data_IF_744831633923
#
_entry.id   IF_744831633923
#
_cell.length_a   1.000
_cell.length_b   1.000
_cell.length_c   1.000
_cell.angle_alpha   90.00
_cell.angle_beta   90.00
_cell.angle_gamma   90.00
#
_symmetry.space_group_name_H-M   'P 1'
#
loop_
_entity.id
_entity.type
_entity.pdbx_description
1 polymer ?
#
# COMPACT_ATOMS: atom_id res chain seq x y z
N UNK A 1 -19.02 -60.46 -14.94
CA UNK A 1 -17.58 -59.92 -15.25
C UNK A 1 -17.28 -58.20 -14.94
N UNK A 2 -18.36 -57.12 -14.28
CA UNK A 2 -17.83 -56.06 -14.09
C UNK A 2 -17.56 -55.77 -12.49
N UNK A 3 -17.38 -57.03 -11.76
CA UNK A 3 -17.13 -56.41 -10.09
C UNK A 3 -15.63 -57.12 -9.94
N UNK A 4 -15.04 -56.92 -11.01
CA UNK A 4 -13.64 -57.79 -10.28
C UNK A 4 -12.61 -56.24 -10.66
N UNK A 5 -13.19 -55.40 -11.72
CA UNK A 5 -12.40 -54.34 -12.19
C UNK A 5 -12.54 -53.24 -11.41
N UNK A 6 -13.27 -52.92 -10.72
CA UNK A 6 -13.37 -52.40 -9.52
C UNK A 6 -12.74 -52.73 -8.26
N UNK A 7 -11.95 -53.66 -7.53
CA UNK A 7 -11.28 -54.36 -6.48
C UNK A 7 -10.10 -53.76 -7.19
N UNK A 8 -9.47 -54.10 -8.61
CA UNK A 8 -8.38 -53.92 -9.32
C UNK A 8 -7.63 -52.24 -8.80
N UNK A 9 -8.89 -51.63 -8.94
CA UNK A 9 -8.95 -50.39 -9.31
C UNK A 9 -8.72 -49.40 -7.66
N UNK A 10 -9.08 -50.02 -6.60
CA UNK A 10 -9.29 -49.83 -5.41
C UNK A 10 -7.76 -50.42 -4.40
N UNK A 11 -7.45 -51.19 -4.73
CA UNK A 11 -6.34 -51.83 -4.69
C UNK A 11 -4.64 -51.04 -5.22
N UNK A 12 -4.69 -50.50 -6.56
CA UNK A 12 -3.50 -49.59 -6.45
C UNK A 12 -3.43 -48.54 -5.77
N UNK A 13 -4.77 -48.08 -5.11
CA UNK A 13 -4.81 -46.62 -4.52
C UNK A 13 -4.17 -46.94 -3.02
N UNK A 14 -3.72 -48.11 -2.70
CA UNK A 14 -3.19 -48.27 -1.47
C UNK A 14 -1.66 -48.89 -1.21
N UNK A 15 -1.13 -48.85 -2.06
CA UNK A 15 0.25 -49.41 -2.29
C UNK A 15 1.59 -48.20 -3.10
N UNK A 16 1.14 -46.92 -3.42
CA UNK A 16 2.29 -46.13 -3.58
C UNK A 16 3.07 -45.25 -2.11
N UNK A 17 3.61 -45.97 -1.43
CA UNK A 17 4.49 -45.64 -0.38
C UNK A 17 5.43 -44.77 -1.54
N UNK A 18 5.13 -43.41 -1.55
CA UNK A 18 6.55 -42.85 -1.82
C UNK A 18 7.39 -42.60 -0.87
N UNK A 19 8.64 -42.78 -1.13
CA UNK A 19 9.33 -42.03 0.18
C UNK A 19 10.04 -40.79 -0.37
N UNK A 20 9.58 -39.75 0.23
CA UNK A 20 10.38 -38.62 0.09
C UNK A 20 10.87 -38.57 1.05
N UNK A 21 13.02 -37.92 0.98
CA UNK A 21 13.48 -37.68 2.47
C UNK A 21 13.32 -36.14 2.90
N UNK A 22 13.00 -36.36 3.94
CA UNK A 22 13.11 -35.20 4.55
C UNK A 22 14.73 -34.41 4.35
N UNK A 23 15.18 -33.75 3.84
CA UNK A 23 16.20 -32.82 4.29
C UNK A 23 15.91 -31.50 4.14
N UNK A 24 16.44 -30.92 5.05
CA UNK A 24 16.73 -29.37 5.93
C UNK A 24 15.91 -28.32 6.57
N UNK A 25 15.22 -28.82 7.24
CA UNK A 25 14.63 -27.73 8.59
C UNK A 25 15.57 -26.64 8.96
N UNK A 26 15.65 -25.71 9.01
CA UNK A 26 15.68 -24.28 9.28
C UNK A 26 14.84 -24.17 10.37
N UNK A 27 15.10 -24.33 12.02
CA UNK A 27 13.71 -24.18 12.59
C UNK A 27 14.11 -22.50 12.90
N UNK A 28 12.67 -21.45 12.86
CA UNK A 28 12.81 -20.42 13.60
C UNK A 28 11.58 -20.37 14.41
N UNK A 29 11.50 -20.24 15.50
CA UNK A 29 10.86 -20.51 16.75
C UNK A 29 9.47 -19.32 16.23
N UNK A 30 8.49 -19.96 15.62
CA UNK A 30 7.59 -18.77 15.76
C UNK A 30 6.43 -19.87 16.75
N UNK A 31 6.39 -20.71 16.74
CA UNK A 31 5.68 -22.27 17.04
C UNK A 31 5.80 -22.04 18.20
N UNK A 32 6.25 -21.84 19.25
CA UNK A 32 6.65 -21.65 20.77
C UNK A 32 6.07 -20.56 21.50
N UNK A 33 5.79 -19.11 21.05
CA UNK A 33 5.29 -17.90 21.64
C UNK A 33 3.81 -17.55 21.72
N UNK A 34 3.15 -18.61 21.11
CA UNK A 34 1.29 -18.97 21.13
C UNK A 34 1.02 -19.37 22.03
N UNK A 35 1.61 -20.13 22.83
CA UNK A 35 1.17 -20.97 24.10
C UNK A 35 0.99 -20.52 25.43
N UNK A 36 1.13 -18.96 25.43
CA UNK A 36 1.08 -18.34 26.98
C UNK A 36 0.79 -17.10 26.98
N UNK A 37 -0.33 -16.65 26.95
CA UNK A 37 -1.14 -15.55 27.37
C UNK A 37 -2.71 -16.00 27.44
N UNK A 38 -3.26 -15.58 29.01
CA UNK A 38 -4.31 -16.29 28.84
C UNK A 38 -5.64 -15.28 28.34
N UNK A 39 -6.26 -16.20 28.01
CA UNK A 39 -7.81 -15.96 27.42
C UNK A 39 -8.79 -16.45 28.31
N UNK A 40 -9.40 -15.54 28.83
CA UNK A 40 -10.55 -15.92 30.27
C UNK A 40 -11.18 -16.38 28.95
N UNK A 41 -11.86 -17.67 29.74
CA UNK A 41 -12.87 -18.47 29.04
C UNK A 41 -14.29 -17.49 28.79
N UNK A 42 -14.45 -17.73 27.26
CA UNK A 42 -15.86 -17.66 26.72
C UNK A 42 -16.61 -18.42 26.14
N UNK A 43 -17.50 -18.53 26.31
CA UNK A 43 -18.17 -19.72 26.02
C UNK A 43 -18.68 -20.51 24.27
N UNK A 44 -18.57 -21.41 23.77
CA UNK A 44 -18.27 -21.59 22.48
C UNK A 44 -19.62 -21.39 21.38
N UNK A 45 -20.36 -21.49 22.47
CA UNK A 45 -21.81 -20.84 21.39
C UNK A 45 -21.91 -19.64 20.59
N UNK A 46 -21.20 -18.58 21.38
CA UNK A 46 -21.68 -17.39 20.87
C UNK A 46 -20.54 -16.73 19.03
N UNK A 47 -20.00 -18.07 18.69
CA UNK A 47 -19.30 -17.75 17.77
C UNK A 47 -19.44 -17.48 16.19
N UNK A 48 -20.19 -18.17 15.93
CA UNK A 48 -20.82 -18.68 14.55
C UNK A 48 -21.28 -17.53 14.06
N UNK A 49 -23.08 -17.56 14.68
CA UNK A 49 -23.72 -16.71 14.49
C UNK A 49 -23.26 -14.91 14.14
N UNK A 50 -22.46 -14.82 15.17
CA UNK A 50 -22.57 -13.22 15.13
C UNK A 50 -20.68 -13.51 13.98
N UNK A 51 -20.21 -14.27 13.96
CA UNK A 51 -19.48 -14.63 12.66
C UNK A 51 -20.21 -13.97 11.10
N UNK A 52 -21.03 -14.71 11.45
CA UNK A 52 -21.76 -14.73 10.39
C UNK A 52 -22.70 -13.52 9.94
N UNK A 53 -22.89 -12.92 11.09
CA UNK A 53 -23.60 -11.36 11.05
C UNK A 53 -22.84 -10.58 10.93
N UNK A 54 -21.51 -10.30 11.12
CA UNK A 54 -20.71 -9.71 10.73
C UNK A 54 -20.14 -9.55 9.13
N UNK A 55 -19.63 -11.31 8.81
CA UNK A 55 -19.61 -11.32 7.36
C UNK A 55 -20.74 -10.47 6.16
N UNK A 56 -22.17 -10.70 6.77
CA UNK A 56 -23.64 -10.40 6.11
C UNK A 56 -23.15 -8.79 6.21
N UNK A 57 -22.70 -8.32 7.16
CA UNK A 57 -22.62 -6.59 7.21
C UNK A 57 -21.43 -6.00 6.77
N UNK A 58 -20.93 -7.32 6.75
CA UNK A 58 -19.56 -6.59 5.87
C UNK A 58 -19.38 -6.48 4.60
N UNK A 59 -20.22 -7.46 3.90
CA UNK A 59 -20.37 -7.93 2.26
C UNK A 59 -21.15 -6.67 1.71
N UNK A 60 -22.51 -6.25 3.04
CA UNK A 60 -23.74 -5.30 1.96
C UNK A 60 -22.82 -3.96 2.79
N UNK A 61 -21.93 -3.77 3.70
CA UNK A 61 -20.75 -2.16 3.52
C UNK A 61 -20.43 -2.14 2.21
N UNK A 62 -19.46 -3.23 2.01
CA UNK A 62 -18.64 -3.27 0.56
C UNK A 62 -19.54 -3.16 -0.41
N UNK A 63 -20.47 -3.66 -1.09
CA UNK A 63 -21.69 -3.52 -1.98
C UNK A 63 -22.12 -2.38 -2.26
N UNK A 64 -22.56 -1.86 -0.67
CA UNK A 64 -22.90 -0.12 -1.18
C UNK A 64 -22.09 0.65 -1.15
N UNK A 65 -21.01 0.67 -1.19
CA UNK A 65 -19.37 1.13 -1.77
C UNK A 65 -19.15 1.34 -3.08
N UNK A 66 -19.23 -0.16 -3.28
CA UNK A 66 -19.09 -0.36 -4.57
C UNK A 66 -20.03 0.13 -5.64
N UNK A 67 -21.00 -0.04 -5.11
CA UNK A 67 -22.42 1.32 -5.92
C UNK A 67 -22.07 2.09 -6.49
N UNK A 68 -21.81 3.14 -4.68
CA UNK A 68 -21.38 4.20 -4.81
C UNK A 68 -20.18 5.03 -5.61
N UNK A 69 -19.65 4.43 -5.58
CA UNK A 69 -18.14 4.35 -6.10
C UNK A 69 -18.38 4.22 -7.72
N UNK A 70 -18.90 3.50 -8.32
CA UNK A 70 -19.49 3.05 -9.40
C UNK A 70 -20.13 4.34 -10.38
N UNK A 71 -21.34 4.66 -9.26
CA UNK A 71 -21.96 5.54 -9.70
C UNK A 71 -21.66 6.98 -9.86
N UNK A 72 -20.64 7.04 -8.98
CA UNK A 72 -20.12 8.58 -9.16
C UNK A 72 -18.91 8.56 -9.94
N UNK A 73 -18.70 7.22 -10.55
CA UNK A 73 -17.53 7.40 -11.50
C UNK A 73 -18.12 7.52 -12.87
N UNK A 74 -19.47 6.73 -13.56
CA UNK A 74 -20.01 6.90 -14.52
C UNK A 74 -20.57 8.58 -14.24
N UNK A 75 -20.99 8.89 -13.57
CA UNK A 75 -21.28 10.34 -13.44
C UNK A 75 -20.08 11.36 -13.69
N UNK A 76 -19.55 11.48 -13.63
CA UNK A 76 -17.87 12.08 -13.84
C UNK A 76 -17.12 11.85 -15.54
N UNK A 77 -17.48 10.32 -15.81
CA UNK A 77 -17.12 9.78 -16.93
C UNK A 77 -18.23 10.84 -18.04
N UNK A 78 -19.25 10.40 -17.59
CA UNK A 78 -20.55 10.82 -18.73
C UNK A 78 -20.15 13.01 -18.48
N UNK A 79 -20.03 13.14 -17.46
CA UNK A 79 -19.53 14.68 -17.84
C UNK A 79 -18.15 15.25 -17.98
N UNK A 80 -17.61 14.26 -18.66
CA UNK A 80 -15.56 14.57 -19.28
C UNK A 80 -15.03 15.40 -17.85
N UNK A 81 -15.40 14.73 -16.54
CA UNK A 81 -14.76 14.28 -15.43
C UNK A 81 -13.24 14.05 -15.54
N UNK A 82 -11.78 14.51 -15.41
CA UNK A 82 -10.87 13.98 -14.90
C UNK A 82 -10.39 13.37 -13.99
N UNK A 83 -11.48 12.87 -12.76
CA UNK A 83 -11.23 12.55 -11.40
C UNK A 83 -11.97 11.28 -11.22
N UNK A 84 -11.38 10.39 -10.58
CA UNK A 84 -11.62 9.08 -10.20
C UNK A 84 -11.99 9.04 -8.73
N UNK A 85 -13.19 8.12 -8.16
CA UNK A 85 -13.15 7.97 -6.94
C UNK A 85 -12.75 6.28 -6.67
N UNK A 86 -12.40 5.98 -5.87
CA UNK A 86 -11.41 4.79 -5.68
C UNK A 86 -11.24 4.04 -4.02
N UNK A 87 -11.96 2.77 -3.92
CA UNK A 87 -11.82 2.41 -2.29
C UNK A 87 -10.30 2.21 -1.91
N UNK A 88 -9.57 2.51 -1.30
CA UNK A 88 -8.59 2.30 -0.95
C UNK A 88 -8.48 1.27 0.33
N UNK A 89 -6.88 0.55 -0.37
CA UNK A 89 -6.67 -0.65 0.60
C UNK A 89 -5.03 -0.49 0.16
N UNK A 90 -4.46 -1.29 1.67
CA UNK A 90 -3.11 -1.31 1.92
C UNK A 90 -2.54 -2.31 0.85
N UNK A 91 -1.07 -1.88 -0.09
CA UNK A 91 -0.02 -3.05 -0.55
C UNK A 91 -0.07 -4.35 0.11
N UNK A 92 -0.13 -5.07 -0.24
CA UNK A 92 0.20 -6.76 0.46
C UNK A 92 1.63 -7.34 -0.69
N UNK A 93 2.16 -8.49 -0.27
CA UNK A 93 3.38 -9.19 -1.28
C UNK A 93 2.17 -9.99 -2.33
N UNK A 94 0.68 -9.79 -2.59
CA UNK A 94 0.19 -9.60 -3.72
C UNK A 94 0.64 -8.90 -4.49
N UNK A 95 0.90 -7.77 -4.57
CA UNK A 95 1.75 -6.65 -5.32
C UNK A 95 3.15 -6.36 -5.92
N UNK A 96 4.04 -7.40 -5.38
CA UNK A 96 5.38 -7.68 -5.03
C UNK A 96 5.44 -8.06 -6.23
N UNK A 97 6.74 -6.95 -7.16
CA UNK A 97 7.18 -7.68 -8.74
C UNK A 97 7.56 -8.91 -8.53
N UNK A 98 8.02 -9.76 -9.45
CA UNK A 98 8.95 -10.70 -9.29
C UNK A 98 10.35 -10.24 -9.29
N UNK A 99 11.73 -11.07 -8.29
CA UNK A 99 12.57 -11.16 -8.08
C UNK A 99 13.53 -10.22 -9.40
N UNK A 100 14.02 -9.51 -9.30
CA UNK A 100 14.74 -8.78 -10.66
C UNK A 100 14.11 -7.43 -11.52
N UNK A 101 12.63 -7.41 -10.87
CA UNK A 101 11.62 -6.43 -11.55
C UNK A 101 12.13 -5.43 -10.60
N UNK A 102 12.04 -3.81 -10.98
CA UNK A 102 11.63 -2.77 -10.61
C UNK A 102 11.08 -2.59 -9.24
N UNK A 103 11.20 -1.96 -8.50
CA UNK A 103 10.63 -2.04 -6.75
C UNK A 103 9.94 -3.51 -6.64
N UNK A 104 10.27 -4.84 -6.58
CA UNK A 104 10.83 -5.66 -6.02
C UNK A 104 10.82 -5.35 -4.62
N UNK A 105 10.79 -6.10 -3.50
CA UNK A 105 10.66 -5.65 -2.48
C UNK A 105 10.33 -3.82 -1.68
N UNK A 106 10.24 -3.89 -2.18
CA UNK A 106 10.27 -1.90 -2.22
C UNK A 106 8.86 -1.28 -2.73
N UNK A 107 7.89 -2.20 -3.05
CA UNK A 107 6.67 -1.59 -2.31
C UNK A 107 5.98 -0.73 -1.43
N UNK A 108 6.69 -1.23 -0.65
CA UNK A 108 6.15 -0.18 1.05
C UNK A 108 6.80 1.14 1.28
N UNK A 109 8.25 0.89 0.41
CA UNK A 109 9.32 2.14 0.32
C UNK A 109 8.88 2.84 -0.91
N UNK A 110 8.33 3.46 -1.44
CA UNK A 110 8.01 3.73 -2.62
C UNK A 110 6.57 4.52 -2.22
N UNK A 111 6.32 5.70 -3.69
CA UNK A 111 4.78 5.89 -3.98
C UNK A 111 3.86 5.72 -4.87
N UNK A 112 4.48 4.41 -4.72
CA UNK A 112 3.72 3.78 -5.95
C UNK A 112 2.65 2.65 -5.89
N UNK A 113 1.59 2.86 -6.30
CA UNK A 113 -0.20 2.48 -6.30
C UNK A 113 -0.08 1.62 -7.51
N UNK A 114 -0.98 -0.05 -6.89
CA UNK A 114 -1.59 -0.36 -7.59
C UNK A 114 -2.89 0.06 -8.20
N UNK A 115 -3.45 0.47 -9.18
CA UNK A 115 -4.22 1.14 -10.07
C UNK A 115 -5.20 -0.12 -10.77
N UNK A 116 -6.82 0.78 -11.13
CA UNK A 116 -7.14 -0.68 -11.92
C UNK A 116 -6.92 -0.40 -13.28
N UNK A 117 -7.29 -1.39 -13.74
CA UNK A 117 -6.99 -1.70 -15.53
C UNK A 117 -7.70 -0.42 -16.53
N UNK A 118 -9.26 -0.31 -15.95
CA UNK A 118 -9.71 0.89 -16.76
C UNK A 118 -9.21 1.96 -16.75
N UNK A 119 -8.46 2.46 -15.72
CA UNK A 119 -7.06 4.14 -15.23
C UNK A 119 -6.36 4.04 -16.95
N UNK A 120 -5.70 2.82 -16.61
CA UNK A 120 -5.28 2.70 -18.10
C UNK A 120 -5.62 2.96 -19.05
N UNK A 121 -6.57 2.37 -19.82
CA UNK A 121 -7.78 2.61 -20.59
C UNK A 121 -7.71 4.01 -21.00
N UNK A 122 -8.06 5.15 -20.19
CA UNK A 122 -8.11 6.23 -20.43
C UNK A 122 -7.24 7.18 -20.34
N UNK A 123 -5.96 6.58 -19.59
CA UNK A 123 -4.96 7.35 -20.22
C UNK A 123 -4.28 7.10 -21.05
N UNK A 124 -4.41 5.93 -21.92
CA UNK A 124 -4.08 5.58 -23.57
C UNK A 124 -5.42 6.49 -24.08
N UNK A 125 -6.85 6.56 -24.29
CA UNK A 125 -7.44 7.08 -24.58
C UNK A 125 -7.40 8.44 -24.71
N UNK A 126 -7.18 9.28 -23.51
CA UNK A 126 -6.83 10.76 -23.76
C UNK A 126 -5.68 11.10 -24.01
N UNK A 127 -4.34 10.39 -24.48
CA UNK A 127 -3.20 10.33 -24.52
C UNK A 127 -2.12 11.13 -23.57
N UNK A 128 -2.84 10.73 -22.41
CA UNK A 128 -1.67 11.45 -20.95
C UNK A 128 -0.36 11.00 -21.52
N UNK A 129 0.60 11.32 -21.59
CA UNK A 129 2.22 11.01 -21.52
C UNK A 129 2.37 10.37 -20.15
N UNK A 130 3.28 9.93 -20.00
CA UNK A 130 3.91 9.33 -18.75
C UNK A 130 5.14 10.51 -18.22
N UNK A 131 5.70 11.00 -17.17
CA UNK A 131 4.85 9.91 -15.54
C UNK A 131 3.40 10.08 -15.77
N UNK A 132 2.88 9.51 -15.02
CA UNK A 132 1.53 8.98 -14.40
C UNK A 132 1.71 9.60 -13.15
N UNK A 133 1.37 10.71 -12.81
CA UNK A 133 1.90 11.50 -11.60
C UNK A 133 0.17 11.58 -11.48
N UNK A 134 -0.54 11.60 -10.24
CA UNK A 134 -1.62 11.53 -9.47
C UNK A 134 -1.95 12.03 -8.23
N UNK A 135 -2.45 13.05 -7.62
CA UNK A 135 -3.00 13.44 -6.40
C UNK A 135 -4.20 12.37 -5.91
N UNK A 136 -4.07 12.23 -4.56
CA UNK A 136 -4.84 11.80 -4.01
C UNK A 136 -5.50 12.76 -2.86
N UNK A 137 -7.00 12.50 -2.52
CA UNK A 137 -7.32 12.98 -1.42
C UNK A 137 -8.04 11.82 -0.70
N UNK A 138 -8.40 12.38 0.70
CA UNK A 138 -9.70 11.41 1.37
C UNK A 138 -10.76 12.13 1.01
N UNK A 139 -11.72 10.74 0.76
CA UNK A 139 -13.43 11.64 0.88
C UNK A 139 -13.66 11.51 1.98
N UNK A 140 -14.50 12.40 2.66
CA UNK A 140 -15.77 11.70 3.89
C UNK A 140 -16.89 11.66 3.54
N UNK A 141 -17.00 9.97 3.89
CA UNK A 141 -18.65 9.99 3.48
C UNK A 141 -19.03 9.48 4.92
N UNK A 142 -20.63 9.95 4.61
CA UNK A 142 -21.41 9.95 5.78
C UNK A 142 -21.77 8.38 5.97
N UNK A 143 -20.99 7.49 7.18
CA UNK A 143 -21.37 6.37 7.79
C UNK A 143 -22.91 6.25 8.04
N UNK A 144 -23.48 5.84 7.83
CA UNK A 144 -25.00 5.42 8.67
C UNK A 144 -23.97 4.49 10.55
N UNK A 145 -24.91 4.95 11.26
CA UNK A 145 -24.10 3.88 12.51
C UNK A 145 -23.70 2.91 12.86
N UNK A 146 -24.43 1.75 11.58
CA UNK A 146 -24.21 0.63 11.94
C UNK A 146 -22.62 -0.04 11.21
N UNK A 147 -22.29 0.86 10.24
CA UNK A 147 -21.21 0.49 9.81
C UNK A 147 -20.04 1.16 10.64
N UNK A 148 -20.06 2.07 11.05
CA UNK A 148 -18.78 3.18 12.18
C UNK A 148 -18.22 1.81 13.16
N UNK A 149 -18.84 0.63 13.66
CA UNK A 149 -18.83 -0.45 14.67
C UNK A 149 -18.05 -1.81 13.71
N UNK A 150 -17.72 -1.54 12.81
CA UNK A 150 -17.42 -2.84 12.22
C UNK A 150 -16.19 -2.72 12.32
N UNK A 151 -15.26 -3.47 12.57
CA UNK A 151 -13.94 -3.80 12.51
C UNK A 151 -13.14 -4.06 11.25
N UNK A 152 -12.88 -3.15 10.09
CA UNK A 152 -11.78 -3.32 8.96
C UNK A 152 -10.66 -3.88 9.35
N UNK A 153 -9.83 -4.60 8.49
CA UNK A 153 -8.63 -5.34 8.55
C UNK A 153 -7.67 -3.95 9.15
N UNK A 154 -6.58 -4.37 9.89
CA UNK A 154 -6.15 -2.98 10.33
C UNK A 154 -4.80 -2.66 9.37
N UNK A 155 -4.42 -1.60 8.73
CA UNK A 155 -3.20 -1.05 8.27
C UNK A 155 -2.80 -1.04 8.87
N UNK A 156 -2.02 -1.13 10.04
CA UNK A 156 -1.35 -0.75 11.36
C UNK A 156 -0.56 -1.89 11.03
N UNK A 157 -0.64 -3.24 10.66
CA UNK A 157 0.08 -4.89 10.40
C UNK A 157 0.91 -4.16 9.58
N UNK A 158 1.17 -3.17 9.01
CA UNK A 158 2.27 -3.09 7.53
C UNK A 158 3.01 -2.17 8.46
N UNK A 159 2.81 -1.33 9.12
CA UNK A 159 3.93 0.17 9.50
C UNK A 159 3.35 -0.04 10.63
N UNK A 160 4.39 0.28 11.51
CA UNK A 160 3.98 0.32 13.18
C UNK A 160 4.75 1.46 13.76
N UNK A 161 5.15 2.54 12.64
CA UNK A 161 5.95 4.06 12.91
C UNK A 161 4.43 4.59 12.88
N UNK A 162 4.54 5.37 14.04
CA UNK A 162 3.33 6.34 14.26
C UNK A 162 3.58 7.94 14.08
N UNK A 163 4.66 8.14 14.06
CA UNK A 163 5.00 9.67 13.94
C UNK A 163 4.96 10.00 12.16
N UNK A 164 4.00 9.43 11.92
CA UNK A 164 3.81 9.69 9.92
C UNK A 164 2.94 11.26 10.40
N UNK A 165 3.39 12.03 9.35
CA UNK A 165 2.62 13.55 9.44
C UNK A 165 1.39 13.58 8.83
N UNK A 166 0.45 13.84 9.25
CA UNK A 166 -1.03 14.19 8.76
C UNK A 166 -0.92 14.70 7.44
N UNK A 167 -1.76 14.54 6.48
CA UNK A 167 -1.99 15.32 5.04
C UNK A 167 -3.27 15.52 4.84
N UNK A 168 -3.45 16.78 3.72
CA UNK A 168 -4.66 16.18 3.22
C UNK A 168 -4.84 15.91 1.54
N UNK A 169 -3.50 15.64 1.05
CA UNK A 169 -3.48 15.56 -0.43
C UNK A 169 -1.76 14.92 0.04
N UNK A 170 -1.98 13.79 -0.84
CA UNK A 170 -0.76 13.04 -0.92
C UNK A 170 -0.38 12.95 -2.51
N UNK A 171 0.55 12.69 -3.01
CA UNK A 171 1.16 12.64 -4.86
C UNK A 171 1.63 11.36 -5.09
N UNK A 172 1.09 10.34 -5.65
CA UNK A 172 1.42 8.95 -5.91
C UNK A 172 2.09 8.66 -7.35
N UNK A 173 2.66 7.54 -7.39
CA UNK A 173 2.68 6.86 -9.13
C UNK A 173 2.06 5.58 -9.62
N UNK A 174 2.26 5.67 -10.57
CA UNK A 174 1.36 3.47 -10.49
C UNK A 174 2.75 2.50 -10.14
N UNK A 175 2.25 1.99 -9.79
CA UNK A 175 3.29 0.62 -9.93
C UNK A 175 2.67 -0.66 -10.92
N UNK A 176 1.99 -0.67 -10.83
CA UNK A 176 0.72 -1.54 -11.77
C UNK A 176 -0.65 -1.77 -12.44
N UNK A 177 -1.21 -1.72 -12.93
CA UNK A 177 -2.70 -1.69 -12.94
C UNK A 177 -3.37 -2.99 -12.68
N UNK A 178 -3.09 -4.11 -11.74
CA UNK A 178 -3.63 -5.30 -11.46
C UNK A 178 -4.85 -4.90 -10.48
N UNK A 179 -5.08 -3.82 -9.62
CA UNK A 179 -5.94 -3.99 -8.77
C UNK A 179 -7.10 -3.81 -9.64
N UNK A 180 -8.57 -4.57 -8.57
CA UNK A 180 -9.43 -5.08 -8.66
C UNK A 180 -10.24 -3.19 -9.20
N UNK A 181 -11.38 -3.54 -10.22
CA UNK A 181 -12.21 -2.65 -10.43
C UNK A 181 -12.55 -1.78 -9.38
N UNK A 182 -12.62 -0.44 -9.18
CA UNK A 182 -13.09 0.41 -8.05
C UNK A 182 -11.78 0.23 -6.76
N UNK A 183 -10.92 -0.37 -6.95
CA UNK A 183 -10.48 -0.32 -5.92
C UNK A 183 -8.49 0.10 -5.85
N UNK A 184 -7.74 0.39 -5.40
CA UNK A 184 -6.68 1.12 -5.63
C UNK A 184 -5.79 0.66 -4.19
N UNK A 185 -5.04 0.10 -4.29
CA UNK A 185 -3.89 -0.18 -3.30
C UNK A 185 -2.24 0.46 -3.04
N UNK A 186 -2.12 1.58 -2.14
CA UNK A 186 -1.41 2.33 -1.62
C UNK A 186 -0.43 1.38 -0.36
N UNK A 187 0.90 2.24 -1.14
CA UNK A 187 2.19 1.82 0.06
C UNK A 187 1.21 2.44 1.64
N UNK A 188 1.51 1.61 3.01
CA UNK A 188 0.97 2.26 4.03
C UNK A 188 1.11 3.42 4.41
N UNK A 189 2.49 4.27 4.50
CA UNK A 189 3.06 5.18 4.80
C UNK A 189 1.71 6.44 4.26
N UNK A 190 1.36 6.02 2.85
CA UNK A 190 0.81 7.16 2.38
C UNK A 190 -0.74 6.83 2.80
N UNK A 191 -1.54 6.08 3.11
CA UNK A 191 -2.15 5.46 3.66
C UNK A 191 -2.99 6.37 5.38
N UNK A 192 -1.37 6.49 6.12
CA UNK A 192 -1.48 6.74 7.17
C UNK A 192 -1.31 8.45 7.34
N UNK A 193 -0.52 8.76 6.24
CA UNK A 193 -0.44 10.12 5.92
C UNK A 193 -1.47 11.00 5.73
N UNK A 194 -2.59 10.31 4.54
CA UNK A 194 -3.64 10.64 4.59
C UNK A 194 -5.23 9.69 5.79
N UNK A 195 -4.82 9.57 6.64
CA UNK A 195 -5.40 9.30 8.08
C UNK A 195 -6.09 8.17 7.09
N UNK A 196 -6.08 7.14 6.38
CA UNK A 196 -6.83 5.79 5.93
C UNK A 196 -7.07 4.73 5.87
N UNK A 197 -8.58 4.29 6.43
CA UNK A 197 -8.59 2.94 6.66
C UNK A 197 -8.97 2.32 5.46
N UNK A 198 -8.68 0.66 5.57
CA UNK A 198 -9.15 -0.04 4.93
C UNK A 198 -11.09 0.12 4.17
N UNK A 199 -11.20 0.22 2.73
CA UNK A 199 -11.97 0.91 2.38
C UNK A 199 -12.29 2.17 3.04
N UNK A 200 -12.03 3.02 3.37
CA UNK A 200 -12.15 4.28 2.98
C UNK A 200 -12.21 4.64 1.51
N UNK A 201 -12.58 5.48 1.08
CA UNK A 201 -12.87 6.48 -0.69
C UNK A 201 -11.74 7.75 -0.37
N UNK A 202 -10.68 7.57 -1.95
CA UNK A 202 -9.86 8.50 -2.27
C UNK A 202 -10.23 9.01 -3.60
N UNK A 203 -10.23 10.76 -3.75
CA UNK A 203 -10.40 11.05 -4.96
C UNK A 203 -8.70 11.25 -5.55
N UNK A 204 -9.28 10.36 -7.15
CA UNK A 204 -7.80 9.77 -7.91
C UNK A 204 -8.08 11.33 -8.96
N UNK A 205 -7.44 12.02 -8.76
CA UNK A 205 -6.76 12.86 -10.03
C UNK A 205 -5.37 12.89 -10.76
N UNK A 206 -5.87 13.34 -12.03
CA UNK A 206 -4.02 13.26 -12.77
C UNK A 206 -3.36 14.54 -12.78
N UNK A 207 -2.33 14.65 -12.24
CA UNK A 207 -1.29 15.99 -12.57
C UNK A 207 0.18 15.66 -13.36
N UNK A 208 0.45 17.23 -13.82
CA UNK A 208 2.04 16.98 -14.26
C UNK A 208 2.15 17.63 -13.01
N UNK A 209 3.72 17.61 -12.76
CA UNK A 209 4.32 18.11 -12.09
C UNK A 209 5.63 18.08 -12.93
N UNK A 210 6.37 19.89 -11.99
CA UNK A 210 7.47 20.17 -12.29
C UNK A 210 8.94 19.23 -11.77
N UNK A 211 9.65 18.87 -12.31
CA UNK A 211 11.07 19.08 -11.84
C UNK A 211 11.68 19.34 -10.88
N UNK A 212 11.78 18.47 -9.80
CA UNK A 212 12.51 18.81 -8.58
C UNK A 212 14.07 19.40 -8.52
N UNK A 213 14.59 20.43 -8.53
CA UNK A 213 16.37 20.91 -8.52
C UNK A 213 17.15 20.26 -7.01
N UNK A 214 16.34 20.57 -5.80
CA UNK A 214 16.64 20.73 -4.64
C UNK A 214 15.61 20.11 -3.63
N UNK A 215 15.81 19.06 -2.88
CA UNK A 215 14.99 18.44 -1.58
C UNK A 215 15.64 18.49 -0.19
N UNK A 216 14.96 19.13 0.60
CA UNK A 216 15.45 19.43 2.25
C UNK A 216 14.59 18.27 2.64
N UNK A 217 15.32 17.73 3.61
CA UNK A 217 14.94 16.18 4.21
C UNK A 217 15.40 16.51 5.63
N UNK A 218 14.69 15.94 6.75
CA UNK A 218 14.63 16.20 8.24
C UNK A 218 15.01 14.74 8.50
N UNK A 219 15.77 14.17 8.46
CA UNK A 219 15.50 12.77 9.27
C UNK A 219 14.96 12.85 10.99
N UNK A 220 14.42 11.83 11.11
CA UNK A 220 13.44 11.25 12.22
C UNK A 220 14.54 11.19 13.22
N UNK A 221 15.73 10.06 13.17
CA UNK A 221 16.69 9.92 13.91
C UNK A 221 17.82 10.07 13.81
N UNK A 222 19.04 10.51 15.02
CA UNK A 222 20.13 10.52 14.22
C UNK A 222 20.98 9.22 14.06
N UNK A 223 20.37 7.94 13.89
CA UNK A 223 20.84 6.58 13.51
C UNK A 223 21.08 6.82 11.94
N UNK A 224 20.25 7.66 11.26
CA UNK A 224 20.96 8.07 9.73
C UNK A 224 21.91 8.54 9.62
N UNK A 225 22.57 9.05 10.38
CA UNK A 225 23.57 9.97 10.15
C UNK A 225 24.93 9.02 10.76
N UNK A 226 24.80 7.94 11.53
CA UNK A 226 25.59 6.89 11.77
C UNK A 226 26.24 5.88 10.54
N UNK A 227 25.33 5.98 9.07
CA UNK A 227 25.67 4.75 8.20
C UNK A 227 26.90 5.98 7.69
N UNK A 228 27.97 4.77 6.47
CA UNK A 228 28.52 4.96 5.98
C UNK A 228 28.85 6.31 5.17
N UNK A 229 27.48 6.13 4.12
CA UNK A 229 27.44 6.97 3.16
C UNK A 229 26.18 7.02 2.94
N UNK A 230 25.85 8.01 4.05
CA UNK A 230 23.90 8.30 4.23
C UNK A 230 23.23 9.06 3.19
N UNK A 231 24.01 9.66 2.56
CA UNK A 231 23.59 10.39 0.90
C UNK A 231 23.10 9.57 -0.10
N UNK A 232 24.51 9.15 -0.29
CA UNK A 232 24.20 7.43 -1.27
C UNK A 232 23.37 6.93 -1.41
N UNK A 233 22.80 6.32 -0.28
CA UNK A 233 22.03 4.96 0.47
C UNK A 233 20.63 5.75 0.22
N UNK A 234 20.42 7.04 0.80
CA UNK A 234 19.36 7.79 0.45
C UNK A 234 19.12 7.99 -1.34
N UNK A 235 19.42 8.24 -2.05
CA UNK A 235 19.54 8.63 -3.60
C UNK A 235 19.03 7.03 -4.00
N UNK A 236 20.07 6.18 -3.53
CA UNK A 236 19.59 4.63 -4.05
C UNK A 236 17.94 4.13 -3.78
N UNK A 237 17.55 4.60 -2.55
CA UNK A 237 16.44 4.51 -2.06
C UNK A 237 15.48 5.38 -2.38
N UNK A 238 15.24 6.20 -3.14
CA UNK A 238 14.58 7.51 -3.74
C UNK A 238 14.28 6.94 -4.89
N UNK A 239 15.30 6.43 -5.63
CA UNK A 239 14.80 6.11 -7.03
C UNK A 239 13.09 5.33 -7.15
N UNK A 240 13.17 4.42 -6.06
CA UNK A 240 11.43 4.00 -5.93
C UNK A 240 10.83 5.08 -5.72
N UNK A 241 10.61 6.60 -5.35
CA UNK A 241 10.09 7.65 -5.35
C UNK A 241 9.84 8.37 -6.87
N UNK A 242 8.67 8.40 -7.19
CA UNK A 242 8.69 9.44 -8.74
C UNK A 242 8.31 10.92 -8.24
N UNK A 243 7.75 11.08 -7.19
CA UNK A 243 7.57 12.39 -6.35
C UNK A 243 7.87 12.72 -5.33
N UNK A 244 7.88 14.05 -4.40
CA UNK A 244 7.94 13.84 -3.13
C UNK A 244 6.80 15.49 -3.12
N UNK A 245 6.57 15.10 -1.98
CA UNK A 245 5.53 16.25 -0.89
C UNK A 245 5.51 16.84 0.31
N UNK A 246 5.66 17.96 0.23
CA UNK A 246 6.34 19.08 1.13
C UNK A 246 5.69 18.47 2.80
N UNK A 247 6.02 18.71 3.14
CA UNK A 247 5.35 17.96 4.78
C UNK A 247 5.36 16.43 4.94
N UNK A 248 5.20 15.77 3.85
CA UNK A 248 5.50 14.04 4.00
C UNK A 248 6.14 13.83 5.14
N UNK A 249 5.64 12.56 5.19
CA UNK A 249 6.66 11.71 6.33
C UNK A 249 7.07 10.30 5.47
N UNK A 250 8.02 10.55 4.94
CA UNK A 250 8.66 9.44 3.74
C UNK A 250 9.47 8.54 4.16
N UNK A 251 9.73 7.08 3.81
CA UNK A 251 10.29 6.39 4.82
C UNK A 251 11.36 4.99 3.34
N UNK A 252 12.11 4.75 4.21
CA UNK A 252 13.19 4.12 3.17
C UNK A 252 13.72 2.80 4.28
N UNK A 253 14.14 1.62 3.56
CA UNK A 253 14.75 0.89 3.69
C UNK A 253 16.23 0.35 3.68
N UNK A 254 17.19 -0.01 4.68
CA UNK A 254 18.64 -0.08 4.33
C UNK A 254 18.82 -1.43 5.14
N UNK A 255 19.81 -2.36 5.07
CA UNK A 255 19.89 -2.99 6.11
C UNK A 255 18.76 -3.89 6.92
N UNK A 256 17.92 -3.95 6.86
CA UNK A 256 16.45 -4.09 7.69
C UNK A 256 16.24 -3.37 8.60
N UNK A 257 16.89 -1.99 8.44
CA UNK A 257 16.30 -0.63 9.36
C UNK A 257 15.48 0.00 8.33
N UNK A 258 14.76 0.58 9.06
CA UNK A 258 13.68 1.80 8.31
C UNK A 258 13.88 3.00 8.83
N UNK A 259 14.00 3.91 8.11
CA UNK A 259 14.29 5.59 8.03
C UNK A 259 13.33 6.44 7.95
N UNK A 260 13.07 7.12 8.78
CA UNK A 260 11.92 8.01 8.03
C UNK A 260 12.55 9.32 8.21
N UNK A 261 11.51 10.60 7.45
CA UNK A 261 12.02 11.93 6.86
C UNK A 261 10.83 12.37 6.62
N UNK A 262 11.07 13.63 7.46
CA UNK A 262 10.13 14.66 6.96
C UNK A 262 10.66 15.36 5.86
N UNK A 263 9.75 16.19 4.81
CA UNK A 263 10.20 16.61 3.51
C UNK A 263 10.25 18.44 4.08
N UNK A 264 11.36 18.67 4.17
CA UNK A 264 11.33 20.19 4.80
C UNK A 264 10.76 21.06 3.31
N UNK A 265 11.91 21.02 2.96
CA UNK A 265 11.18 21.97 1.58
C UNK A 265 11.67 21.44 -0.10
N UNK A 266 11.22 21.92 -0.78
CA UNK A 266 11.32 21.33 -2.32
C UNK A 266 11.15 22.64 -2.96
N UNK A 267 12.28 23.10 -3.97
CA UNK A 267 12.81 23.65 -4.86
C UNK A 267 12.64 22.90 -6.56
N UNK A 268 11.82 23.52 -7.06
CA UNK A 268 11.71 22.71 -8.40
C UNK A 268 12.67 24.39 -9.68
N UNK A 269 12.41 23.29 -10.54
CA UNK A 269 12.88 24.28 -11.36
C UNK A 269 12.36 25.42 -12.34
N UNK A 270 10.98 26.05 -11.35
CA UNK A 270 9.95 26.87 -11.66
C UNK A 270 9.93 27.72 -10.75
N UNK A 271 10.28 27.23 -9.68
CA UNK A 271 9.61 27.70 -8.49
C UNK A 271 10.36 27.13 -6.97
N UNK A 272 10.71 28.00 -5.86
CA UNK A 272 11.32 27.51 -4.91
C UNK A 272 10.10 27.38 -3.68
N UNK A 273 10.64 25.95 -2.59
CA UNK A 273 9.37 26.09 -1.72
C UNK A 273 8.13 24.84 -2.52
N UNK A 274 7.48 24.86 -3.32
CA UNK A 274 6.72 24.34 -3.55
C UNK A 274 6.08 23.11 -3.19
N UNK A 275 4.88 22.86 -3.18
CA UNK A 275 4.26 21.96 -2.28
C UNK A 275 4.75 20.25 -3.12
N UNK A 276 4.54 20.32 -4.17
CA UNK A 276 5.34 18.39 -4.31
C UNK A 276 5.82 18.83 -5.90
N UNK A 277 6.79 18.14 -6.38
CA UNK A 277 7.74 18.04 -7.55
C UNK A 277 8.01 16.37 -7.90
N UNK A 278 8.62 16.65 -9.21
CA UNK A 278 9.16 15.09 -9.60
C UNK A 278 9.80 15.10 -9.22
N UNK A 279 11.01 13.55 -8.79
CA UNK A 279 12.32 13.38 -8.55
C UNK A 279 12.79 12.40 -9.37
N UNK A 280 11.77 11.67 -10.18
CA UNK A 280 11.86 10.36 -10.99
C UNK A 280 12.83 10.98 -12.31
N UNK A 281 13.86 10.29 -12.63
CA UNK A 281 14.61 10.15 -13.83
C UNK A 281 15.61 11.77 -13.49
N UNK A 282 15.45 12.22 -12.22
CA UNK A 282 15.88 13.40 -12.72
C UNK A 282 17.18 14.04 -11.46
N UNK A 283 18.31 14.42 -11.76
CA UNK A 283 19.57 14.81 -10.61
C UNK A 283 19.07 15.80 -9.97
N UNK A 284 18.39 15.44 -8.76
CA UNK A 284 17.65 16.04 -7.58
C UNK A 284 18.91 16.35 -6.84
N UNK A 285 19.43 17.22 -6.05
CA UNK A 285 19.79 17.77 -4.95
C UNK A 285 19.27 17.42 -3.53
N UNK A 286 20.03 16.41 -3.21
CA UNK A 286 19.46 15.95 -1.79
C UNK A 286 20.22 16.51 -0.57
N UNK A 287 19.72 17.66 0.39
CA UNK A 287 19.91 18.18 1.65
C UNK A 287 19.25 17.50 2.88
N UNK A 288 20.38 17.68 4.12
CA UNK A 288 19.48 17.27 5.10
C UNK A 288 19.99 18.61 5.89
N UNK A 289 18.93 18.47 7.26
CA UNK A 289 18.48 19.35 8.40
C UNK A 289 19.24 18.57 9.89
N UNK A 290 19.19 18.97 10.68
CA UNK A 290 19.42 18.10 11.67
C UNK A 290 17.74 17.23 12.01
N UNK A 291 18.31 16.11 12.70
CA UNK A 291 17.16 14.97 13.28
C UNK A 291 16.51 15.29 13.95
N UNK A 292 14.68 14.91 13.79
CA UNK A 292 13.99 15.80 14.55
C UNK A 292 13.64 15.70 15.67
N UNK A 293 14.03 14.25 16.40
CA UNK A 293 13.69 13.57 17.53
C UNK A 293 15.01 13.23 17.82
N UNK A 294 15.46 13.31 19.29
CA UNK A 294 16.83 13.30 19.74
C UNK A 294 17.22 12.00 20.43
N UNK A 295 16.18 10.97 20.22
CA UNK A 295 15.96 9.65 20.94
C UNK A 295 16.96 9.08 19.68
#
# INVERSE_FOLDING_TARGET
>A
MPKIIFIVLLMLALTLKISVHPKYVAKSDISYILAKKNIGRSKPYSNILTKIKNYTIKAIYKTKLLTYVNDINNLNLGNGKNEFYLIAMPLSEKFNPFVGTFCHDNIQYSDKASLPIFIYDILLNTHIEVPWNFVLEKVDIKMGPIYQKISMPEVNRFCEYEKVNALDRVFINVLDFKAKKNFIFLPTWVMKSLQLKCFDIVRLKFVKLDTATSVVLQPHHKKFFNLTEPKKILEEKLRYYSCITKNSTIRIRHNNVDYHFDVVRIDSEKKKNVEVASIQDTDVIFDFVKEKYHN
#
